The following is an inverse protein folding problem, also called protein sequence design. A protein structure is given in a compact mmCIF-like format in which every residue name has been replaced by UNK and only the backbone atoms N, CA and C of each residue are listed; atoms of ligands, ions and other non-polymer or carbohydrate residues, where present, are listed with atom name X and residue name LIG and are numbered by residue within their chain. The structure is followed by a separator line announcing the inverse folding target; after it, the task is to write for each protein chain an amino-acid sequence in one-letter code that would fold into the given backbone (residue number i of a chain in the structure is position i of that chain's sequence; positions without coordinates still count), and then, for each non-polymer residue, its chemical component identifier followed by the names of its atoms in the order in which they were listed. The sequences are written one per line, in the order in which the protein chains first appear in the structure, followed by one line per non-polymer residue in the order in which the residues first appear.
data_IF_978337418298
#
_entry.id   IF_978337418298
#
_cell.length_a   1.000
_cell.length_b   1.000
_cell.length_c   1.000
_cell.angle_alpha   90.00
_cell.angle_beta   90.00
_cell.angle_gamma   90.00
#
_symmetry.space_group_name_H-M   'P 1'
#
loop_
_entity.id
_entity.type
_entity.pdbx_description
1 polymer ?
#
# COMPACT_ATOMS: atom_id res chain seq x y z
N UNK A 1 -4.28 1.26 15.78
CA UNK A 1 -3.31 1.01 17.07
C UNK A 1 -3.24 -0.52 17.53
N UNK A 2 -4.11 -1.18 17.22
CA UNK A 2 -3.86 -3.09 17.87
C UNK A 2 -2.99 -3.30 16.73
N UNK A 3 -3.21 -3.06 15.84
CA UNK A 3 -2.00 -3.60 14.73
C UNK A 3 -0.88 -3.05 14.54
N UNK A 4 -0.03 -1.75 14.83
CA UNK A 4 1.36 -1.28 14.96
C UNK A 4 1.67 -2.26 15.99
N UNK A 5 1.07 -2.44 17.32
CA UNK A 5 1.83 -2.98 18.74
C UNK A 5 1.73 -4.78 18.18
N UNK A 6 0.40 -5.31 17.01
CA UNK A 6 0.29 -6.73 17.07
C UNK A 6 1.95 -6.90 15.58
N UNK A 7 2.37 -5.81 15.29
CA UNK A 7 3.11 -6.30 14.08
C UNK A 7 4.67 -6.17 14.56
N UNK A 8 4.80 -5.29 15.69
CA UNK A 8 5.83 -4.83 16.09
C UNK A 8 6.46 -6.38 17.04
N UNK A 9 5.08 -6.77 17.85
CA UNK A 9 5.25 -7.96 18.67
C UNK A 9 5.70 -9.37 17.93
N UNK A 10 4.90 -9.39 16.47
CA UNK A 10 5.18 -10.80 15.33
C UNK A 10 6.27 -10.70 14.92
N UNK A 11 6.62 -8.95 14.45
CA UNK A 11 8.15 -9.44 14.52
C UNK A 11 9.22 -10.12 15.07
N UNK A 12 9.56 -9.82 16.43
CA UNK A 12 9.80 -10.33 18.23
C UNK A 12 9.38 -12.04 17.92
N UNK A 13 8.82 -12.79 17.09
CA UNK A 13 8.77 -14.13 16.98
C UNK A 13 9.10 -14.69 15.84
N UNK A 14 9.95 -14.15 15.05
CA UNK A 14 10.83 -15.15 13.99
C UNK A 14 9.84 -15.18 12.94
N UNK A 15 8.57 -14.32 12.42
CA UNK A 15 7.80 -14.56 11.55
C UNK A 15 8.39 -13.26 10.55
N UNK A 16 9.02 -13.84 9.51
CA UNK A 16 10.05 -12.66 8.52
C UNK A 16 9.28 -11.62 8.14
N UNK A 17 8.59 -10.98 8.91
CA UNK A 17 7.79 -9.45 8.04
C UNK A 17 9.06 -8.52 8.28
N UNK A 18 10.10 -8.28 7.32
CA UNK A 18 10.90 -7.58 7.03
C UNK A 18 10.67 -5.94 7.73
N UNK A 19 11.29 -5.41 8.75
CA UNK A 19 11.11 -4.73 9.61
C UNK A 19 10.64 -3.19 8.70
N UNK A 20 11.13 -3.25 7.21
CA UNK A 20 10.24 -2.21 6.48
C UNK A 20 8.83 -1.92 6.13
N UNK A 21 8.62 -2.94 6.88
CA UNK A 21 6.64 -3.21 6.43
C UNK A 21 6.37 -2.52 7.79
N UNK A 22 6.93 -2.61 8.77
CA UNK A 22 6.69 -1.64 10.02
C UNK A 22 6.48 -0.33 10.19
N UNK A 23 8.11 -0.16 9.68
CA UNK A 23 8.36 1.50 9.03
C UNK A 23 7.40 1.97 8.06
N UNK A 24 6.86 1.24 7.32
CA UNK A 24 5.57 0.96 6.21
C UNK A 24 4.44 1.51 6.42
N UNK A 25 3.79 1.34 7.56
CA UNK A 25 2.79 1.43 8.17
C UNK A 25 2.13 2.83 8.25
N UNK A 26 0.81 3.24 8.06
CA UNK A 26 0.29 4.32 8.31
C UNK A 26 0.47 4.81 9.70
N UNK A 27 1.28 6.29 9.50
CA UNK A 27 1.50 6.75 11.46
C UNK A 27 0.20 7.15 11.57
N UNK A 28 -0.68 6.81 12.00
CA UNK A 28 -1.96 7.65 11.86
C UNK A 28 -2.08 8.25 12.94
N UNK A 29 -1.01 7.88 14.43
CA UNK A 29 -0.95 8.81 15.51
C UNK A 29 -0.36 9.76 14.90
N UNK A 30 0.67 10.05 14.29
CA UNK A 30 0.96 11.58 13.59
C UNK A 30 0.14 12.17 12.68
N UNK A 31 -0.28 11.14 11.81
CA UNK A 31 -1.09 12.25 10.71
C UNK A 31 -2.65 12.50 11.38
N UNK A 32 -2.60 11.84 12.61
CA UNK A 32 -4.22 11.94 13.29
C UNK A 32 -3.89 13.50 14.15
N UNK A 33 -2.67 13.49 14.43
CA UNK A 33 -2.05 14.48 15.44
C UNK A 33 -2.12 15.96 14.33
N UNK A 34 -1.24 15.69 13.51
CA UNK A 34 -1.35 16.66 12.42
C UNK A 34 -3.39 17.10 12.18
N UNK A 35 -3.82 16.30 11.28
CA UNK A 35 -5.42 17.28 11.34
C UNK A 35 -5.78 17.38 12.49
N UNK A 36 -5.74 17.37 13.84
CA UNK A 36 -6.05 18.01 14.70
C UNK A 36 -5.40 19.11 15.02
N UNK A 37 -4.21 19.75 14.91
CA UNK A 37 -3.38 20.72 15.05
C UNK A 37 -3.65 21.25 13.36
N UNK A 38 -4.27 21.15 12.48
CA UNK A 38 -4.77 21.92 11.41
C UNK A 38 -6.08 22.58 11.82
N UNK A 39 -6.78 21.52 12.42
CA UNK A 39 -8.18 22.03 12.71
C UNK A 39 -8.22 23.42 13.46
N UNK A 40 -7.75 23.24 14.66
CA UNK A 40 -7.26 24.53 15.43
C UNK A 40 -6.90 25.74 14.65
N UNK A 41 -6.26 25.76 13.65
CA UNK A 41 -6.05 26.42 12.94
C UNK A 41 -7.24 26.91 11.73
N UNK A 42 -7.43 25.96 11.06
CA UNK A 42 -8.73 26.60 10.65
C UNK A 42 -10.17 26.67 11.08
N UNK A 43 -10.15 26.50 12.27
CA UNK A 43 -12.14 26.66 13.11
C UNK A 43 -11.66 28.03 13.78
N UNK A 44 -10.57 28.59 13.27
CA UNK A 44 -10.81 30.17 13.87
C UNK A 44 -10.43 30.89 12.66
N UNK A 45 -10.58 30.43 11.48
CA UNK A 45 -10.55 31.45 10.02
C UNK A 45 -11.46 31.25 9.16
N UNK A 46 -12.84 30.43 9.50
CA UNK A 46 -13.82 31.02 8.85
C UNK A 46 -14.30 32.28 8.39
N UNK A 47 -14.10 32.74 7.73
CA UNK A 47 -14.65 34.50 6.88
C UNK A 47 -13.76 34.44 5.83
N UNK A 48 -13.93 34.29 4.61
CA UNK A 48 -13.95 34.92 3.14
C UNK A 48 -12.67 35.02 2.19
N UNK A 49 -12.37 34.90 1.51
CA UNK A 49 -13.22 35.74 0.15
C UNK A 49 -13.78 35.44 -1.25
N UNK A 50 -14.74 36.23 -2.03
CA UNK A 50 -15.31 35.94 -3.06
C UNK A 50 -13.38 35.94 -4.18
N UNK A 51 -13.69 35.25 -5.36
CA UNK A 51 -12.50 35.22 -6.40
C UNK A 51 -13.44 35.28 -7.21
N UNK A 52 -13.00 36.38 -8.05
CA UNK A 52 -13.31 36.89 -9.35
C UNK A 52 -13.05 35.78 -10.40
N UNK A 53 -13.71 35.24 -11.41
CA UNK A 53 -13.55 34.42 -12.60
C UNK A 53 -11.95 35.22 -13.13
N UNK A 54 -11.05 34.34 -13.53
CA UNK A 54 -9.60 34.26 -13.96
C UNK A 54 -9.49 33.42 -15.12
N UNK A 55 -8.81 33.49 -15.65
CA UNK A 55 -8.79 32.87 -17.30
C UNK A 55 -8.06 31.49 -16.39
N UNK A 56 -8.36 30.43 -17.14
CA UNK A 56 -8.08 29.06 -16.97
C UNK A 56 -6.61 28.74 -17.34
N UNK A 57 -5.70 28.96 -15.75
CA UNK A 57 -4.47 28.67 -15.64
C UNK A 57 -3.96 27.07 -16.37
N UNK A 58 -2.54 27.31 -16.66
CA UNK A 58 -2.36 26.10 -17.06
C UNK A 58 -0.99 25.43 -15.97
N UNK A 59 -0.91 24.33 -15.64
CA UNK A 59 0.33 23.28 -14.97
C UNK A 59 1.91 23.70 -15.46
N UNK A 60 2.21 24.28 -14.38
CA UNK A 60 4.01 24.14 -15.13
C UNK A 60 4.35 23.10 -15.12
N UNK A 61 3.91 21.65 -14.70
CA UNK A 61 4.33 20.17 -14.51
C UNK A 61 3.93 19.51 -15.61
N UNK A 62 2.59 19.40 -16.06
CA UNK A 62 1.98 18.78 -16.87
C UNK A 62 1.19 19.22 -18.12
N UNK A 63 1.49 20.62 -18.01
CA UNK A 63 0.98 21.97 -19.03
C UNK A 63 -0.40 21.30 -19.50
N UNK A 64 -1.06 20.82 -18.36
CA UNK A 64 -2.76 20.12 -18.91
C UNK A 64 -3.53 21.89 -17.64
N UNK A 65 -5.00 22.26 -18.18
CA UNK A 65 -5.63 23.10 -17.92
C UNK A 65 -5.75 22.93 -16.68
N UNK A 66 -5.65 24.00 -15.71
CA UNK A 66 -5.90 24.14 -14.28
C UNK A 66 -7.42 24.49 -14.17
N UNK A 67 -8.88 23.86 -13.56
CA UNK A 67 -10.11 24.38 -13.86
C UNK A 67 -9.78 25.30 -12.52
N UNK A 68 -10.60 26.55 -12.22
CA UNK A 68 -10.21 27.66 -11.36
C UNK A 68 -10.47 27.17 -9.78
N UNK A 69 -11.02 26.12 -9.65
CA UNK A 69 -11.28 25.82 -8.22
C UNK A 69 -9.93 24.92 -7.69
N UNK A 70 -9.47 24.18 -8.66
CA UNK A 70 -8.62 23.34 -8.43
C UNK A 70 -6.88 23.14 -8.67
N UNK A 71 -6.42 24.71 -8.60
CA UNK A 71 -5.36 25.13 -9.01
C UNK A 71 -4.69 25.65 -7.43
N UNK A 72 -3.48 25.45 -7.61
CA UNK A 72 -1.99 25.75 -6.64
C UNK A 72 -1.74 27.02 -7.44
N UNK A 73 -1.77 28.50 -6.82
CA UNK A 73 -0.96 29.54 -6.91
C UNK A 73 0.33 29.74 -6.23
N UNK A 74 1.53 29.61 -6.22
CA UNK A 74 2.60 29.27 -5.57
C UNK A 74 2.92 31.20 -5.30
N UNK A 75 3.23 30.61 -3.91
CA UNK A 75 4.11 32.72 -3.77
C UNK A 75 5.58 33.11 -4.81
N UNK A 76 5.86 32.08 -6.04
CA UNK A 76 6.65 32.18 -7.21
C UNK A 76 5.75 32.43 -8.34
N UNK A 77 4.67 32.71 -8.14
CA UNK A 77 3.73 32.96 -9.15
C UNK A 77 3.62 31.35 -10.29
N UNK A 78 4.32 30.43 -9.67
CA UNK A 78 3.92 29.41 -10.58
C UNK A 78 2.57 28.32 -10.15
N UNK A 79 1.78 27.84 -11.17
CA UNK A 79 0.64 27.34 -10.54
C UNK A 79 0.99 25.95 -11.40
N UNK A 80 -0.31 24.84 -10.35
CA UNK A 80 0.26 23.83 -10.35
C UNK A 80 -1.45 23.31 -10.51
N UNK A 81 -1.60 21.85 -10.52
CA UNK A 81 -2.09 21.15 -9.85
C UNK A 81 -1.51 21.04 -8.24
N UNK A 82 -2.61 21.21 -7.32
CA UNK A 82 -1.96 20.09 -6.35
C UNK A 82 -1.52 18.52 -6.23
N UNK A 83 -1.70 17.77 -6.98
CA UNK A 83 -1.40 16.51 -7.23
C UNK A 83 -0.05 16.71 -7.92
N UNK A 84 0.06 17.60 -8.96
CA UNK A 84 1.57 17.25 -9.87
C UNK A 84 2.63 18.15 -9.01
N UNK A 85 2.00 19.11 -8.04
CA UNK A 85 3.06 19.85 -7.01
C UNK A 85 3.38 18.64 -5.85
N UNK A 86 2.84 18.37 -5.48
CA UNK A 86 2.69 17.35 -4.15
C UNK A 86 3.44 16.10 -4.75
N UNK A 87 3.38 15.40 -6.19
CA UNK A 87 3.81 14.57 -6.22
C UNK A 87 5.37 15.23 -6.79
N UNK A 88 6.05 16.39 -7.16
CA UNK A 88 7.05 16.98 -6.97
C UNK A 88 7.89 16.67 -6.36
N UNK A 89 7.31 17.48 -4.86
CA UNK A 89 7.96 17.57 -3.83
C UNK A 89 7.82 16.08 -3.01
N UNK A 90 6.43 15.28 -3.21
CA UNK A 90 7.43 13.92 -2.44
C UNK A 90 8.11 12.90 -3.10
N UNK A 91 8.58 12.95 -4.25
CA UNK A 91 9.25 12.16 -5.04
C UNK A 91 10.96 12.53 -3.97
N UNK A 92 10.72 13.42 -3.02
CA UNK A 92 12.28 13.58 -1.98
C UNK A 92 13.43 14.11 -3.24
N UNK A 93 13.50 14.26 -4.72
CA UNK A 93 14.18 14.97 -5.44
C UNK A 93 13.96 16.53 -5.52
N UNK A 94 13.04 17.07 -5.10
CA UNK A 94 12.41 18.72 -4.60
C UNK A 94 11.97 18.67 -3.49
N UNK A 95 12.89 19.47 -2.70
CA UNK A 95 11.98 20.07 -1.65
C UNK A 95 12.08 21.63 -1.92
N UNK A 96 11.96 21.98 -3.15
CA UNK A 96 11.65 23.61 -3.69
C UNK A 96 10.43 23.37 -4.72
N UNK A 97 10.48 24.41 -5.81
CA UNK A 97 9.80 24.79 -6.39
C UNK A 97 10.47 23.83 -7.73
N UNK A 98 9.75 23.37 -8.50
CA UNK A 98 10.07 22.58 -9.48
C UNK A 98 10.55 23.50 -10.82
N UNK A 99 9.95 24.64 -10.60
CA UNK A 99 10.46 25.84 -11.67
C UNK A 99 11.72 26.45 -11.36
N UNK A 100 11.31 26.89 -10.26
CA UNK A 100 12.45 28.30 -9.73
C UNK A 100 13.14 28.07 -8.79
N UNK A 101 12.98 26.97 -7.67
CA UNK A 101 14.02 25.95 -6.71
C UNK A 101 13.53 26.81 -5.36
N UNK A 102 12.49 27.83 -5.62
CA UNK A 102 12.15 28.46 -4.35
C UNK A 102 11.98 27.16 -2.97
N UNK A 103 12.59 27.35 -2.05
CA UNK A 103 12.05 26.48 -1.25
C UNK A 103 10.92 25.98 -0.62
N UNK A 104 10.50 24.93 -0.49
CA UNK A 104 8.86 24.85 0.19
C UNK A 104 8.33 25.20 0.94
N UNK A 105 8.94 25.52 2.23
CA UNK A 105 8.59 26.49 3.15
C UNK A 105 8.03 27.67 2.55
N UNK A 106 8.56 28.27 1.81
CA UNK A 106 7.94 29.60 0.65
C UNK A 106 7.24 29.31 -0.24
N UNK A 107 6.79 28.27 -0.47
CA UNK A 107 6.13 28.21 -1.78
C UNK A 107 4.43 28.26 -1.48
N UNK A 108 4.18 28.36 -0.40
CA UNK A 108 2.71 28.28 0.18
C UNK A 108 1.80 29.73 -0.42
N UNK A 109 0.73 28.95 -1.29
CA UNK A 109 -0.44 29.69 -2.03
C UNK A 109 -1.27 30.60 -1.06
N UNK A 110 -1.77 31.56 -1.84
CA UNK A 110 -2.85 32.13 -1.31
C UNK A 110 -4.17 31.32 -1.20
N UNK A 111 -4.67 30.61 0.19
CA UNK A 111 -5.77 29.57 0.14
C UNK A 111 -5.48 28.56 1.12
N UNK A 112 -4.02 28.03 -0.04
CA UNK A 112 -3.38 26.43 0.57
C UNK A 112 -2.25 26.48 1.71
N UNK A 113 -2.83 26.60 2.98
CA UNK A 113 -1.40 27.15 3.92
C UNK A 113 -0.09 25.96 3.63
N UNK A 114 0.90 26.24 3.74
CA UNK A 114 2.30 25.10 4.44
C UNK A 114 1.84 23.89 5.46
N UNK A 115 0.76 24.41 5.82
CA UNK A 115 0.83 23.23 7.07
C UNK A 115 0.10 21.86 6.11
N UNK A 116 -1.12 22.24 5.34
CA UNK A 116 -1.96 21.42 4.07
C UNK A 116 -1.38 20.47 3.65
N UNK A 117 -0.39 21.78 2.46
CA UNK A 117 1.08 20.73 1.69
C UNK A 117 1.75 20.16 2.07
N UNK A 118 2.14 20.11 3.79
CA UNK A 118 3.20 19.28 4.28
C UNK A 118 2.30 18.09 4.20
N UNK A 119 0.68 18.09 5.04
CA UNK A 119 0.33 17.03 5.42
C UNK A 119 -0.34 16.35 4.48
N UNK A 120 -0.69 16.79 2.66
CA UNK A 120 -0.80 15.62 2.10
C UNK A 120 0.78 15.26 1.43
N UNK A 121 1.43 15.92 1.84
CA UNK A 121 2.99 15.26 0.74
C UNK A 121 3.26 13.96 2.45
N UNK A 122 3.15 13.88 3.23
CA UNK A 122 3.12 13.51 4.17
C UNK A 122 2.07 12.18 3.72
N UNK A 123 1.05 12.38 3.55
CA UNK A 123 -0.09 11.44 3.14
C UNK A 123 0.51 10.27 1.77
N UNK A 124 0.86 10.83 1.09
CA UNK A 124 1.76 10.50 -0.58
C UNK A 124 3.00 9.93 -0.34
N UNK A 125 3.77 10.86 1.00
CA UNK A 125 5.33 9.87 0.95
C UNK A 125 4.41 8.07 1.75
N UNK A 126 3.48 8.60 2.48
CA UNK A 126 3.60 7.06 3.69
C UNK A 126 2.59 6.28 2.42
N UNK A 127 1.57 6.44 1.17
CA UNK A 127 1.18 5.72 0.55
C UNK A 127 2.76 5.08 -0.79
N UNK A 128 3.13 5.84 -0.73
CA UNK A 128 3.93 5.32 -2.10
C UNK A 128 5.28 4.03 -1.30
N UNK A 129 5.45 4.57 0.11
CA UNK A 129 6.23 3.48 1.27
C UNK A 129 5.39 2.27 1.03
N UNK A 130 3.99 2.11 1.50
CA UNK A 130 3.38 0.92 1.82
C UNK A 130 3.11 0.33 0.15
N UNK A 131 3.43 0.95 -1.04
CA UNK A 131 3.03 0.44 -1.99
C UNK A 131 4.28 -0.01 -2.79
N UNK A 132 5.56 0.35 -2.47
CA UNK A 132 7.06 -0.27 -2.69
C UNK A 132 7.21 -1.34 -1.45
N UNK A 133 6.50 -1.47 -0.13
CA UNK A 133 6.87 -2.78 0.53
C UNK A 133 5.88 -3.67 0.00
N UNK A 134 4.80 -3.62 -0.53
CA UNK A 134 4.06 -4.31 -1.10
C UNK A 134 4.59 -4.67 -2.42
N UNK A 135 5.04 -4.27 -3.07
CA UNK A 135 5.56 -4.12 -4.62
C UNK A 135 6.82 -5.27 -4.37
N UNK A 136 7.67 -4.88 -3.39
CA UNK A 136 9.22 -5.84 -2.93
C UNK A 136 8.42 -6.94 -2.60
N UNK A 137 7.66 -7.20 -1.61
CA UNK A 137 7.40 -8.54 -1.00
C UNK A 137 6.71 -9.52 -1.94
N UNK A 138 5.71 -8.83 -3.26
CA UNK A 138 5.15 -9.82 -4.38
C UNK A 138 6.10 -9.97 -5.00
N UNK A 139 7.31 -9.33 -5.45
CA UNK A 139 8.54 -9.76 -6.43
C UNK A 139 8.95 -10.64 -5.68
N UNK A 140 9.66 -10.49 -4.64
CA UNK A 140 10.00 -11.98 -3.71
C UNK A 140 9.24 -13.04 -3.66
N UNK A 141 7.88 -13.20 -3.61
CA UNK A 141 7.37 -14.31 -3.39
C UNK A 141 7.48 -15.04 -4.74
N UNK A 142 6.83 -14.37 -5.78
CA UNK A 142 7.05 -14.90 -7.26
C UNK A 142 8.08 -15.47 -7.21
N UNK A 143 9.06 -15.04 -7.11
CA UNK A 143 10.23 -15.41 -7.43
C UNK A 143 10.44 -16.86 -6.39
N UNK A 144 10.53 -17.00 -4.94
CA UNK A 144 10.18 -18.11 -4.89
C UNK A 144 8.86 -19.29 -5.22
N UNK A 145 7.77 -18.89 -5.36
CA UNK A 145 6.81 -19.51 -6.39
C UNK A 145 7.34 -20.37 -7.48
N UNK A 146 8.23 -19.78 -7.94
CA UNK A 146 8.90 -19.91 -9.09
C UNK A 146 10.15 -21.06 -9.29
N UNK A 147 10.60 -21.02 -7.65
CA UNK A 147 11.28 -22.03 -7.50
C UNK A 147 10.65 -23.48 -6.65
N UNK A 148 9.54 -22.91 -6.19
CA UNK A 148 8.59 -24.71 -5.60
C UNK A 148 8.19 -25.04 -6.65
N UNK A 149 7.61 -23.96 -7.73
CA UNK A 149 6.60 -24.87 -9.27
C UNK A 149 7.77 -25.58 -9.84
N UNK A 150 8.79 -25.36 -10.12
CA UNK A 150 9.93 -26.16 -10.62
C UNK A 150 10.57 -27.60 -9.86
N UNK A 151 10.65 -27.77 -8.84
CA UNK A 151 11.04 -28.76 -7.97
C UNK A 151 12.62 -28.30 -7.37
N UNK A 152 12.73 -26.96 -7.38
CA UNK A 152 14.24 -26.98 -7.28
C UNK A 152 14.58 -26.74 -5.52
N UNK A 153 13.21 -26.37 -5.09
CA UNK A 153 13.57 -26.34 -3.50
C UNK A 153 12.15 -27.00 -3.17
N UNK A 154 12.02 -27.17 -2.69
CA UNK A 154 10.75 -28.48 -1.38
C UNK A 154 10.72 -28.49 -0.02
N UNK A 155 10.61 -27.70 0.34
CA UNK A 155 10.25 -27.28 1.96
C UNK A 155 8.95 -26.83 1.96
N UNK A 156 8.16 -27.85 2.51
CA UNK A 156 6.69 -27.79 3.58
C UNK A 156 6.46 -26.68 4.27
N UNK A 157 7.82 -26.41 5.16
CA UNK A 157 7.50 -25.29 6.28
C UNK A 157 7.80 -23.71 5.51
N UNK A 158 8.31 -24.00 4.47
CA UNK A 158 8.78 -22.80 4.14
C UNK A 158 7.69 -22.43 3.17
N UNK A 159 6.97 -23.04 2.66
CA UNK A 159 5.81 -22.97 1.65
C UNK A 159 4.93 -22.51 2.81
N UNK A 160 4.56 -22.83 3.60
CA UNK A 160 3.17 -22.70 5.01
C UNK A 160 3.69 -21.43 5.33
N UNK A 161 5.11 -21.27 5.93
CA UNK A 161 5.62 -19.63 6.18
C UNK A 161 5.15 -18.91 5.18
N UNK A 162 5.42 -18.64 4.10
CA UNK A 162 5.15 -17.86 2.77
C UNK A 162 3.49 -17.46 2.43
N UNK A 163 2.72 -18.84 2.89
CA UNK A 163 1.11 -18.57 2.87
C UNK A 163 0.66 -17.56 3.89
N UNK A 164 1.37 -18.02 5.31
CA UNK A 164 0.97 -17.35 6.30
C UNK A 164 1.27 -15.84 6.59
N UNK A 165 2.52 -15.27 6.06
CA UNK A 165 2.98 -14.30 5.41
C UNK A 165 1.90 -13.52 4.38
N UNK A 166 1.70 -14.11 3.44
CA UNK A 166 0.79 -13.78 2.25
C UNK A 166 -0.51 -12.73 2.96
N UNK A 167 -1.14 -13.88 4.11
CA UNK A 167 -2.13 -13.21 4.67
C UNK A 167 -1.89 -11.93 5.58
N UNK A 168 -0.93 -12.16 6.20
CA UNK A 168 -0.48 -10.78 6.90
C UNK A 168 -0.51 -9.67 6.07
N UNK A 169 0.31 -9.96 4.59
CA UNK A 169 0.25 -8.43 3.71
C UNK A 169 -1.23 -8.30 3.41
N UNK A 170 -2.03 -9.35 2.91
CA UNK A 170 -3.43 -8.86 2.84
C UNK A 170 -3.68 -8.22 3.77
N UNK A 171 -4.01 -7.94 4.85
CA UNK A 171 -4.17 -7.88 6.23
C UNK A 171 -3.88 -6.14 6.09
N UNK A 172 -2.57 -6.78 5.54
CA UNK A 172 -1.61 -5.05 6.17
C UNK A 172 -2.22 -4.14 5.08
N UNK A 173 -2.52 -4.67 3.35
CA UNK A 173 -2.43 -3.45 2.52
C UNK A 173 -4.71 -2.81 2.73
N UNK A 174 -5.02 -4.09 3.31
CA UNK A 174 -6.48 -3.63 3.50
C UNK A 174 -6.63 -2.39 4.65
N UNK A 175 -5.90 -2.66 5.79
CA UNK A 175 -6.15 -1.74 6.76
C UNK A 175 -5.24 -0.18 6.58
N UNK A 176 -4.34 -0.02 5.74
CA UNK A 176 -3.66 0.80 5.09
C UNK A 176 -4.49 1.31 4.07
N UNK A 177 -5.34 1.02 2.90
CA UNK A 177 -5.86 1.15 2.42
C UNK A 177 -7.19 1.95 2.84
N UNK A 178 -7.90 1.66 3.92
CA UNK A 178 -8.68 2.01 4.93
C UNK A 178 -8.29 2.95 5.63
N UNK A 179 -7.53 2.82 6.24
CA UNK A 179 -6.79 3.78 7.29
C UNK A 179 -6.25 5.25 6.21
N UNK A 180 -6.02 5.49 4.83
CA UNK A 180 -5.49 6.24 4.53
C UNK A 180 -7.12 7.31 4.02
N UNK A 181 -7.94 5.86 3.32
CA UNK A 181 -9.56 6.79 3.02
C UNK A 181 -10.00 7.54 4.52
N UNK A 182 -10.01 7.17 5.65
CA UNK A 182 -10.41 7.30 6.92
C UNK A 182 -9.74 9.08 6.86
N UNK A 183 -8.23 8.87 6.76
CA UNK A 183 -7.89 10.34 6.66
C UNK A 183 -7.96 11.22 6.24
N UNK A 184 -8.16 10.89 5.59
CA UNK A 184 -8.61 11.81 3.79
C UNK A 184 -10.08 12.52 3.68
N UNK A 185 -10.88 11.34 4.01
CA UNK A 185 -12.72 12.01 4.61
C UNK A 185 -12.02 12.94 5.35
N UNK A 186 -11.59 12.41 6.69
CA UNK A 186 -11.54 13.38 8.02
C UNK A 186 -11.17 14.49 7.57
N UNK A 187 -9.68 14.44 7.12
CA UNK A 187 -9.56 16.10 6.47
C UNK A 187 -10.42 17.11 5.80
N UNK A 188 -10.99 16.20 4.39
CA UNK A 188 -12.13 17.07 3.96
C UNK A 188 -12.91 17.62 4.81
N UNK A 189 -13.93 16.75 5.36
CA UNK A 189 -15.02 17.53 6.70
C UNK A 189 -14.51 18.25 7.39
N UNK A 190 -13.04 18.57 7.53
CA UNK A 190 -12.81 19.30 8.57
C UNK A 190 -12.06 20.55 8.06
N UNK A 191 -11.83 20.68 6.50
CA UNK A 191 -10.84 21.93 6.09
C UNK A 191 -11.73 22.31 4.99
N UNK A 192 -13.01 21.47 4.39
CA UNK A 192 -13.51 21.75 3.26
C UNK A 192 -13.19 22.38 1.74
N UNK A 193 -11.84 21.18 1.94
CA UNK A 193 -10.95 21.65 0.97
C UNK A 193 -11.13 20.63 -0.51
N UNK A 194 -12.58 19.39 -0.29
CA UNK A 194 -12.37 18.57 -1.29
C UNK A 194 -11.45 18.22 -1.82
N UNK A 195 -10.05 17.88 -1.43
CA UNK A 195 -8.67 17.36 -1.65
C UNK A 195 -8.53 15.77 -1.62
N UNK A 196 -9.82 15.39 -0.53
CA UNK A 196 -9.60 13.76 -1.10
C UNK A 196 -10.25 12.91 -2.22
N UNK A 197 -11.05 13.37 -2.86
CA UNK A 197 -11.14 12.71 -4.59
C UNK A 197 -9.73 12.45 -5.08
N UNK A 198 -9.44 13.75 -5.51
CA UNK A 198 -8.16 13.32 -6.28
C UNK A 198 -7.07 12.16 -5.35
N UNK A 199 -6.78 12.74 -3.86
CA UNK A 199 -5.88 11.28 -3.62
C UNK A 199 -6.08 10.09 -3.76
N UNK A 200 -7.58 10.17 -3.37
CA UNK A 200 -8.22 8.66 -3.23
C UNK A 200 -8.42 7.38 -4.66
N UNK A 201 -8.48 8.69 -6.03
CA UNK A 201 -7.95 8.54 -7.24
C UNK A 201 -6.88 7.71 -7.16
N UNK A 202 -5.77 8.58 -6.81
CA UNK A 202 -4.47 7.75 -6.54
C UNK A 202 -4.39 6.41 -5.45
N UNK A 203 -5.01 6.70 -4.47
CA UNK A 203 -4.69 5.52 -3.37
C UNK A 203 -5.27 4.26 -4.54
N UNK A 204 -6.49 4.32 -5.57
CA UNK A 204 -6.65 3.21 -6.08
C UNK A 204 -6.01 2.74 -7.28
N UNK A 205 -4.64 3.74 -7.82
CA UNK A 205 -3.99 3.17 -8.70
C UNK A 205 -2.84 2.37 -8.15
N UNK A 206 -2.79 2.06 -6.80
CA UNK A 206 -1.68 1.81 -5.89
C UNK A 206 -1.69 0.02 -6.13
N UNK A 207 -0.94 -0.66 -6.10
CA UNK A 207 -0.66 -1.71 -6.43
C UNK A 207 -1.09 -2.47 -5.31
N UNK A 208 -0.99 -1.61 -3.51
CA UNK A 208 -1.79 -2.61 -2.54
C UNK A 208 -2.97 -2.39 -2.37
N UNK A 209 -3.24 -1.46 -3.51
CA UNK A 209 -5.18 -0.98 -3.18
C UNK A 209 -6.09 -1.72 -4.45
N UNK A 210 -5.28 -1.37 -5.70
CA UNK A 210 -5.92 -1.83 -6.89
C UNK A 210 -6.19 -3.69 -6.98
N UNK A 211 -5.43 -4.10 -6.87
CA UNK A 211 -5.00 -5.30 -7.51
C UNK A 211 -4.54 -6.47 -6.12
N UNK A 212 -4.32 -6.13 -5.12
CA UNK A 212 -3.97 -6.77 -3.76
C UNK A 212 -4.63 -8.20 -3.64
N UNK A 213 -6.05 -7.96 -3.95
CA UNK A 213 -6.86 -9.08 -3.48
C UNK A 213 -6.81 -10.49 -4.52
N UNK A 214 -6.38 -9.56 -5.98
CA UNK A 214 -6.47 -10.79 -6.61
C UNK A 214 -5.02 -11.36 -6.74
N UNK A 215 -3.91 -10.22 -7.25
CA UNK A 215 -2.81 -11.31 -6.80
C UNK A 215 -2.62 -11.85 -5.74
N UNK A 216 -2.63 -11.44 -4.85
CA UNK A 216 -2.44 -12.25 -3.27
C UNK A 216 -3.41 -13.85 -3.24
N UNK A 217 -4.73 -13.94 -3.86
CA UNK A 217 -5.12 -14.59 -4.01
C UNK A 217 -4.56 -15.85 -5.11
N UNK A 218 -4.08 -15.03 -6.36
CA UNK A 218 -3.49 -15.98 -7.21
C UNK A 218 -2.05 -16.86 -6.96
N UNK A 219 -1.38 -15.87 -5.84
CA UNK A 219 0.09 -16.20 -5.50
C UNK A 219 -0.88 -17.48 -4.05
N UNK A 220 -1.72 -17.52 -3.09
CA UNK A 220 -2.15 -18.25 -2.37
C UNK A 220 -2.64 -19.46 -3.29
N UNK A 221 -3.34 -19.55 -4.28
CA UNK A 221 -3.70 -20.66 -4.52
C UNK A 221 -2.37 -21.17 -5.43
N UNK A 222 -1.33 -20.84 -5.59
CA UNK A 222 -0.11 -21.70 -6.50
C UNK A 222 0.59 -21.62 -5.24
N UNK A 223 0.53 -21.38 -4.29
CA UNK A 223 1.54 -21.85 -2.74
C UNK A 223 0.34 -23.26 -2.10
N UNK A 224 -0.58 -23.26 -2.25
CA UNK A 224 -1.50 -24.26 -2.06
C UNK A 224 -0.94 -25.46 -3.05
N UNK A 225 -1.20 -25.40 -4.22
CA UNK A 225 -1.11 -26.42 -4.94
C UNK A 225 0.56 -26.91 -5.18
N UNK A 226 1.46 -25.85 -4.47
CA UNK A 226 2.93 -26.79 -4.46
C UNK A 226 2.91 -27.52 -3.15
N UNK A 227 2.15 -26.96 -1.69
CA UNK A 227 2.21 -27.71 -0.68
C UNK A 227 1.24 -29.26 -1.21
N UNK A 228 0.09 -29.20 -1.62
CA UNK A 228 -0.57 -30.67 -1.98
C UNK A 228 0.56 -31.26 -2.89
N UNK A 229 0.98 -30.61 -3.79
CA UNK A 229 1.86 -31.80 -4.31
C UNK A 229 3.25 -32.80 -3.50
N UNK A 230 3.66 -32.14 -2.66
CA UNK A 230 4.38 -32.66 -1.68
C UNK A 230 3.74 -33.69 -0.99
N UNK A 231 2.10 -33.18 -0.14
CA UNK A 231 1.86 -34.55 0.44
C UNK A 231 1.67 -35.78 0.00
N UNK A 232 1.61 -35.52 -1.55
CA UNK A 232 1.50 -36.64 -2.46
C UNK A 232 2.28 -37.45 -2.64
N UNK A 233 3.12 -36.90 -2.59
CA UNK A 233 4.65 -37.59 -2.59
C UNK A 233 5.52 -38.58 -1.58
N UNK A 234 4.65 -38.26 -0.28
CA UNK A 234 5.07 -39.02 0.81
C UNK A 234 4.20 -39.94 1.32
N UNK A 235 3.02 -40.62 0.25
CA UNK A 235 2.49 -42.10 0.10
C UNK A 235 3.89 -42.81 -0.69
N UNK A 236 4.77 -43.67 0.25
CA UNK A 236 5.44 -44.49 0.11
C UNK A 236 4.32 -45.31 -1.05
N UNK A 237 4.59 -45.52 -2.08
CA UNK A 237 4.17 -46.38 -2.90
C UNK A 237 3.71 -47.55 -1.96
N UNK A 238 2.59 -48.25 -1.78
CA UNK A 238 2.17 -49.70 -1.25
C UNK A 238 3.38 -50.74 -1.88
N UNK A 239 4.13 -50.94 -0.60
CA UNK A 239 4.80 -51.77 -0.53
C UNK A 239 3.95 -53.13 -0.93
N UNK A 240 4.67 -53.61 -2.75
CA UNK A 240 4.04 -55.25 -2.75
C UNK A 240 4.77 -55.69 -1.93
N UNK A 241 3.89 -56.34 -1.24
CA UNK A 241 3.99 -57.39 -0.58
C UNK A 241 4.41 -58.73 -1.06
N UNK A 242 5.84 -58.93 -1.78
CA UNK A 242 6.30 -59.80 -2.40
C UNK A 242 6.06 -61.09 -1.54
N UNK A 243 5.24 -61.93 -1.51
CA UNK A 243 5.09 -62.84 -0.43
C UNK A 243 3.65 -63.03 0.27
N UNK A 244 2.88 -63.05 -0.44
CA UNK A 244 1.63 -64.27 -0.40
C UNK A 244 1.75 -65.14 -1.66
N UNK A 245 1.77 -66.34 -1.56
CA UNK A 245 1.98 -67.40 -1.99
C UNK A 245 0.47 -67.89 -1.68
N UNK A 246 -0.26 -68.26 -2.62
CA UNK A 246 -1.84 -68.15 -2.56
C UNK A 246 -1.60 -70.06 -2.62
N UNK A 247 -2.21 -70.52 -1.40
CA UNK A 247 -2.14 -71.82 -0.95
C UNK A 247 -3.79 -71.71 -1.92
N UNK A 248 -3.68 -73.06 -2.27
CA UNK A 248 -4.83 -73.07 -3.10
C UNK A 248 -5.92 -74.08 -1.81
N UNK A 249 -6.75 -73.17 -1.54
CA UNK A 249 -7.58 -74.19 -1.06
C UNK A 249 -8.07 -74.94 -1.25
N UNK A 250 -7.93 -76.43 -0.79
CA UNK A 250 -8.67 -77.86 -1.44
C UNK A 250 -10.51 -77.36 -1.15
N UNK A 251 -11.52 -77.56 -2.15
CA UNK A 251 -12.50 -77.89 -2.30
C UNK A 251 -12.54 -79.61 -1.93
N UNK A 252 -13.52 -79.65 -0.81
CA UNK A 252 -14.46 -81.09 -1.24
C UNK A 252 -15.33 -81.18 -1.87
N UNK A 253 -15.19 -82.34 -2.90
CA UNK A 253 -16.28 -82.56 -3.84
C UNK A 253 -17.08 -83.60 -3.24
N UNK A 254 -18.66 -83.63 -2.97
CA UNK A 254 -19.46 -84.91 -2.60
C UNK A 254 -18.82 -86.38 -2.44
#
# INVERSE_FOLDING_TARGET
MKFEKTLSAKASQGLFIDESFVDSVVRYKILKKFIKNTCEHYGNRCCSPDIETSESAQCCICLDSIEAHHGVTTSCSHHFHPACLITSLSTGTCDSCPLCRRPAKQLVPSGLDGETLRFLAMVLVNMNAVDACHTKFMGDLESRLHQYESGSYLDSEMIQRDIETLEKVIEFDHLNSEGFRKILKKFDKRTGMGVSEGMLARLRNCRFAKDADARCQAAGSRLQHCLHRLGSHHHPPPRRVSGWTFFPSCFPRC
#
